data_IF_383884303465
#
_entry.id   IF_383884303465
#
_cell.length_a   1.000
_cell.length_b   1.000
_cell.length_c   1.000
_cell.angle_alpha   90.00
_cell.angle_beta   90.00
_cell.angle_gamma   90.00
#
_symmetry.space_group_name_H-M   'P 1'
#
loop_
_entity.id
_entity.type
_entity.pdbx_description
1 polymer ?
#
# COMPACT_ATOMS: atom_id res chain seq x y z
N UNK A 1 -19.08 -11.56 14.20
CA UNK A 1 -18.64 -11.39 13.88
C UNK A 1 -17.89 -10.81 13.53
N UNK A 2 -17.87 -10.46 13.18
CA UNK A 2 -17.59 -10.17 12.94
C UNK A 2 -16.92 -9.84 11.61
N UNK A 3 -16.96 -9.68 12.12
CA UNK A 3 -16.63 -9.98 10.68
C UNK A 3 -16.63 -9.00 10.17
N UNK A 4 -17.70 -8.25 10.40
CA UNK A 4 -17.87 -6.95 9.86
C UNK A 4 -16.43 -6.33 9.95
N UNK A 5 -16.00 -5.83 10.85
CA UNK A 5 -14.93 -5.40 10.47
C UNK A 5 -14.09 -5.71 10.17
N UNK A 6 -14.17 -6.57 9.34
CA UNK A 6 -13.20 -6.71 8.48
C UNK A 6 -13.65 -6.59 7.46
N UNK A 7 -14.81 -6.00 6.93
CA UNK A 7 -15.28 -6.17 6.22
C UNK A 7 -14.84 -5.04 5.47
N UNK A 8 -14.47 -5.18 5.53
CA UNK A 8 -14.61 -5.20 5.04
C UNK A 8 -14.43 -3.74 4.58
N UNK A 9 -15.68 -3.07 5.08
CA UNK A 9 -16.18 -2.00 4.70
C UNK A 9 -14.70 -1.20 5.29
N UNK A 10 -13.90 -1.69 6.30
CA UNK A 10 -12.79 -0.76 6.91
C UNK A 10 -11.69 -1.16 6.10
N UNK A 11 -11.55 -2.34 5.04
CA UNK A 11 -10.42 -2.17 4.81
C UNK A 11 -10.23 -1.24 3.30
N UNK A 12 -9.42 0.04 3.51
CA UNK A 12 -8.94 0.72 2.36
C UNK A 12 -7.83 0.56 1.44
N UNK A 13 -7.55 0.86 0.70
CA UNK A 13 -5.84 1.23 -0.28
C UNK A 13 -5.08 1.25 0.67
N UNK A 14 -5.51 1.96 1.51
CA UNK A 14 -4.20 2.55 2.41
C UNK A 14 -3.84 1.47 3.38
N UNK A 15 -4.86 0.64 3.62
CA UNK A 15 -4.71 -0.34 5.03
C UNK A 15 -3.89 -1.61 4.43
N UNK A 16 -4.29 -1.87 3.13
CA UNK A 16 -3.78 -3.39 1.90
C UNK A 16 -2.18 -2.53 1.85
N UNK A 17 -1.50 -1.36 1.56
CA UNK A 17 -0.21 -0.83 1.23
C UNK A 17 0.46 -1.40 2.72
N UNK A 18 -0.32 -0.64 3.78
CA UNK A 18 0.35 -0.49 5.20
C UNK A 18 0.59 -2.23 5.72
N UNK A 19 -0.25 -3.22 5.34
CA UNK A 19 -0.37 -4.36 5.55
C UNK A 19 0.92 -4.82 4.69
N UNK A 20 0.97 -4.95 3.73
CA UNK A 20 2.17 -5.51 2.82
C UNK A 20 3.43 -4.73 3.33
N UNK A 21 3.58 -3.48 3.78
CA UNK A 21 4.87 -3.03 3.60
C UNK A 21 5.06 -3.45 4.97
N UNK A 22 4.33 -3.66 6.40
CA UNK A 22 4.70 -4.23 7.56
C UNK A 22 4.97 -5.36 7.64
N UNK A 23 4.55 -6.28 6.51
CA UNK A 23 4.68 -7.93 6.28
C UNK A 23 6.15 -7.99 5.42
N UNK A 24 6.46 -6.90 4.70
CA UNK A 24 7.71 -7.40 4.13
C UNK A 24 9.28 -6.92 4.16
N UNK A 25 8.69 -5.57 5.47
CA UNK A 25 10.11 -5.23 6.21
C UNK A 25 10.33 -5.96 7.29
N UNK A 26 11.59 -5.44 8.01
CA UNK A 26 11.96 -5.53 9.18
C UNK A 26 11.45 -4.93 10.63
N UNK A 27 11.75 -3.01 10.18
CA UNK A 27 10.82 -2.38 11.32
C UNK A 27 9.43 -1.85 10.75
N UNK A 28 8.47 -2.69 11.05
CA UNK A 28 6.91 -2.57 10.74
C UNK A 28 6.40 -1.15 11.57
N UNK A 29 7.29 -0.76 13.07
CA UNK A 29 7.32 0.48 13.58
C UNK A 29 7.49 1.88 12.72
N UNK A 30 7.85 1.51 12.03
CA UNK A 30 8.41 2.76 10.76
C UNK A 30 7.77 2.80 9.55
N UNK A 31 7.01 1.80 9.26
CA UNK A 31 5.90 2.20 8.29
C UNK A 31 4.85 3.64 8.43
N UNK A 32 4.77 4.12 7.50
CA UNK A 32 3.92 4.87 7.21
C UNK A 32 2.94 5.07 6.20
N UNK A 33 2.00 5.34 5.80
CA UNK A 33 1.17 5.47 4.73
C UNK A 33 0.23 6.55 4.89
N UNK A 34 0.04 7.29 3.68
CA UNK A 34 -0.59 8.72 3.78
C UNK A 34 -1.50 8.33 2.31
N UNK A 35 -2.78 8.77 2.82
CA UNK A 35 -3.95 8.67 1.47
C UNK A 35 -3.95 10.12 1.14
N UNK A 36 -3.89 10.29 -0.20
CA UNK A 36 -4.52 11.93 -0.40
C UNK A 36 -4.95 11.50 -2.00
N UNK A 37 -6.53 11.91 -1.47
CA UNK A 37 -7.78 12.25 -2.72
C UNK A 37 -7.34 13.00 -3.96
N UNK A 38 -7.44 12.81 -5.09
CA UNK A 38 -7.15 13.82 -6.18
C UNK A 38 -8.30 13.86 -7.07
N UNK A 39 -8.31 14.71 -8.12
CA UNK A 39 -8.63 14.59 -9.03
C UNK A 39 -8.98 13.30 -10.12
N UNK A 40 -7.58 12.68 -9.86
CA UNK A 40 -7.55 11.41 -10.70
C UNK A 40 -8.10 10.09 -9.55
N UNK A 41 -8.21 10.55 -8.68
CA UNK A 41 -7.92 9.44 -7.60
C UNK A 41 -7.24 9.52 -6.63
N UNK A 42 -6.73 8.20 -5.51
CA UNK A 42 -5.87 8.28 -4.28
C UNK A 42 -4.78 8.26 -4.79
N UNK A 43 -3.87 8.75 -4.06
CA UNK A 43 -2.54 9.22 -4.31
C UNK A 43 -1.67 8.40 -2.76
N UNK A 44 -1.26 7.47 -2.73
CA UNK A 44 -1.32 6.65 -1.99
C UNK A 44 0.46 6.10 -1.49
N UNK A 45 0.97 7.33 -0.42
CA UNK A 45 2.54 7.82 0.07
C UNK A 45 2.94 6.57 0.69
N UNK A 46 3.71 5.88 0.48
CA UNK A 46 4.64 4.91 1.50
C UNK A 46 6.05 5.36 2.24
N UNK A 47 6.07 5.47 3.50
CA UNK A 47 7.21 5.33 3.67
C UNK A 47 7.69 4.08 5.05
N UNK A 48 9.01 3.73 4.53
CA UNK A 48 9.59 2.97 5.28
C UNK A 48 10.93 3.11 5.65
N UNK A 49 10.99 2.66 6.59
CA UNK A 49 12.49 2.27 7.02
C UNK A 49 13.79 2.37 5.98
N UNK A 50 14.49 2.76 6.01
CA UNK A 50 15.63 3.30 4.52
C UNK A 50 15.95 1.55 4.75
N UNK A 51 16.38 0.67 5.93
CA UNK A 51 17.04 -0.10 5.30
C UNK A 51 16.20 -1.75 4.99
N UNK A 52 14.51 -0.55 5.32
CA UNK A 52 13.93 -1.56 4.31
C UNK A 52 13.59 -1.39 3.12
N UNK A 53 14.00 -0.43 2.67
CA UNK A 53 13.52 0.33 1.37
C UNK A 53 14.19 -0.69 0.34
N UNK A 54 15.01 -1.05 0.18
CA UNK A 54 15.31 -2.32 -0.77
C UNK A 54 14.24 -3.14 -0.87
N UNK A 55 14.06 -4.40 0.14
CA UNK A 55 12.77 -5.35 0.31
C UNK A 55 11.39 -4.46 -0.26
N UNK A 56 11.48 -3.61 -0.07
CA UNK A 56 9.80 -2.74 -0.86
C UNK A 56 10.31 -2.86 -2.22
N UNK A 57 11.17 -2.31 -2.65
CA UNK A 57 11.21 -2.35 -3.77
C UNK A 57 11.34 -3.76 -4.55
N UNK A 58 11.97 -4.49 -4.17
CA UNK A 58 12.20 -5.90 -4.69
C UNK A 58 13.76 -5.68 -5.98
N UNK A 59 14.15 -6.97 -5.83
CA UNK A 59 15.23 -6.81 -6.86
C UNK A 59 14.28 -7.01 -8.54
N UNK A 60 14.97 -5.76 -9.43
CA UNK A 60 14.64 -5.20 -10.38
C UNK A 60 13.04 -4.71 -10.12
N UNK A 61 13.07 -3.84 -9.00
CA UNK A 61 11.95 -3.44 -8.61
C UNK A 61 10.76 -4.26 -8.92
N UNK A 62 10.73 -5.58 -8.92
CA UNK A 62 9.49 -6.85 -8.92
C UNK A 62 8.83 -6.25 -7.97
N UNK A 63 8.79 -6.37 -6.48
CA UNK A 63 8.21 -6.21 -5.46
C UNK A 63 7.07 -5.21 -5.73
N UNK A 64 8.10 -4.07 -6.11
CA UNK A 64 7.03 -2.42 -6.06
C UNK A 64 5.71 -2.82 -7.11
N UNK A 65 6.61 -3.53 -8.57
CA UNK A 65 5.41 -3.21 -9.19
C UNK A 65 4.51 -4.57 -9.01
N UNK A 66 4.97 -5.66 -7.92
CA UNK A 66 3.18 -6.40 -7.72
C UNK A 66 2.47 -5.72 -6.72
N UNK A 67 2.42 -4.92 -5.68
CA UNK A 67 2.18 -4.16 -4.45
C UNK A 67 1.56 -3.67 -5.87
N UNK A 68 1.82 -2.21 -6.78
CA UNK A 68 1.43 -1.56 -7.37
C UNK A 68 0.24 -2.34 -8.32
N UNK A 69 0.15 -3.48 -8.57
CA UNK A 69 -0.54 -4.34 -9.56
C UNK A 69 -1.82 -4.68 -8.55
N UNK A 70 -1.19 -5.05 -7.47
CA UNK A 70 -2.53 -5.37 -6.52
C UNK A 70 -3.35 -4.35 -6.36
N UNK A 71 -2.43 -3.30 -6.08
CA UNK A 71 -3.00 -2.03 -5.45
C UNK A 71 -4.18 -1.47 -6.56
N UNK A 72 -3.80 -1.99 -7.70
CA UNK A 72 -4.50 -1.49 -9.34
C UNK A 72 -5.96 -2.40 -9.01
N UNK A 73 -5.52 -3.85 -8.85
CA UNK A 73 -6.29 -4.24 -8.97
C UNK A 73 -7.79 -4.11 -8.02
N UNK A 74 -7.47 -3.99 -6.86
CA UNK A 74 -8.44 -3.29 -5.41
C UNK A 74 -9.10 -2.34 -5.99
N UNK A 75 -8.30 -1.15 -6.51
CA UNK A 75 -8.90 0.04 -6.55
C UNK A 75 -9.69 0.00 -7.79
N UNK A 76 -9.63 -0.62 -8.61
CA UNK A 76 -10.96 -0.85 -10.16
C UNK A 76 -11.82 -1.55 -9.57
N UNK A 77 -11.87 -2.76 -8.44
CA UNK A 77 -13.30 -2.74 -8.16
C UNK A 77 -13.71 -1.81 -6.97
N UNK A 78 -12.69 -1.20 -6.81
CA UNK A 78 -13.91 0.07 -6.01
C UNK A 78 -14.12 0.91 -6.83
N UNK A 79 -13.71 0.81 -8.31
CA UNK A 79 -14.00 2.07 -9.31
C UNK A 79 -13.01 3.54 -9.02
N UNK A 80 -12.19 3.05 -8.95
CA UNK A 80 -11.11 4.77 -8.70
C UNK A 80 -9.81 3.81 -9.27
N UNK A 81 -9.10 4.78 -9.10
CA UNK A 81 -7.81 4.84 -9.42
C UNK A 81 -7.24 5.09 -8.25
N UNK A 82 -5.64 4.41 -8.18
CA UNK A 82 -4.81 4.34 -6.99
C UNK A 82 -3.57 4.66 -7.64
N UNK A 83 -2.44 5.10 -6.99
CA UNK A 83 -1.60 5.61 -7.71
C UNK A 83 -0.55 5.86 -5.81
N UNK A 84 0.50 4.70 -6.02
CA UNK A 84 1.75 4.42 -5.40
C UNK A 84 3.10 5.11 -5.19
N UNK A 85 3.30 5.70 -4.61
CA UNK A 85 4.70 6.53 -4.17
C UNK A 85 5.37 5.91 -3.11
N UNK A 86 6.33 5.67 -3.53
CA UNK A 86 7.35 4.93 -2.75
C UNK A 86 8.57 5.69 -2.06
N UNK A 87 8.40 6.76 -0.91
CA UNK A 87 9.28 8.04 -0.81
C UNK A 87 10.33 7.21 -0.18
N UNK A 88 11.90 7.63 -0.91
CA UNK A 88 13.07 7.52 -0.24
C UNK A 88 13.44 8.19 0.27
#
# INVERSE_FOLDING_TARGET
MELEGVSAGGASLKDLVEFLAKSLGNHPEEVSVTEVETEEGSLIQLKVAQSDLGRIIGRQGRTAKAIRALLSACAARMKKRAILEILE
#
